data_IF_095335684284
#
_entry.id   IF_095335684284
#
_cell.length_a   1.000
_cell.length_b   1.000
_cell.length_c   1.000
_cell.angle_alpha   90.00
_cell.angle_beta   90.00
_cell.angle_gamma   90.00
#
_symmetry.space_group_name_H-M   'P 1'
#
loop_
_entity.id
_entity.type
_entity.pdbx_description
1 polymer ?
#
# COMPACT_ATOMS: atom_id res chain seq x y z
N UNK A 1 37.99 -58.86 24.03
CA UNK A 1 37.77 -57.52 24.95
C UNK A 1 38.09 -56.76 23.84
N UNK A 2 37.41 -56.01 23.26
CA UNK A 2 37.42 -55.13 22.19
C UNK A 2 36.96 -53.97 23.22
N UNK A 3 38.14 -52.73 22.47
CA UNK A 3 38.31 -51.51 23.03
C UNK A 3 37.40 -51.07 22.31
N UNK A 4 35.87 -49.69 23.00
CA UNK A 4 35.36 -48.94 22.37
C UNK A 4 36.08 -47.28 22.24
N UNK A 5 35.85 -47.09 21.30
CA UNK A 5 37.19 -45.83 20.88
C UNK A 5 35.84 -44.44 21.49
N UNK A 6 36.67 -43.52 22.47
CA UNK A 6 35.75 -42.37 22.85
C UNK A 6 35.18 -41.60 21.70
N UNK A 7 33.79 -41.52 21.08
CA UNK A 7 33.54 -40.69 19.78
C UNK A 7 33.90 -38.77 20.42
N UNK A 8 34.79 -38.51 19.59
CA UNK A 8 35.43 -36.50 19.81
C UNK A 8 34.22 -35.86 20.00
N UNK A 9 33.77 -35.31 20.98
CA UNK A 9 33.01 -34.04 21.22
C UNK A 9 33.33 -33.00 20.29
N UNK A 10 33.18 -33.00 18.91
CA UNK A 10 33.13 -32.07 18.34
C UNK A 10 32.80 -30.18 18.68
N UNK A 11 33.19 -29.55 19.15
CA UNK A 11 33.13 -28.40 20.08
C UNK A 11 33.20 -27.45 18.39
N UNK A 12 31.18 -26.90 18.47
CA UNK A 12 30.73 -26.23 17.14
C UNK A 12 31.55 -25.20 16.99
N UNK A 13 32.10 -25.31 15.69
CA UNK A 13 32.93 -23.93 15.08
C UNK A 13 32.37 -23.19 15.10
N UNK A 14 32.41 -21.91 15.90
CA UNK A 14 31.85 -20.61 15.72
C UNK A 14 31.56 -20.32 14.19
N UNK A 15 30.02 -19.71 14.09
CA UNK A 15 29.80 -19.17 12.72
C UNK A 15 30.42 -18.20 12.37
N UNK A 16 31.17 -17.50 11.37
CA UNK A 16 31.39 -16.41 11.16
C UNK A 16 30.59 -15.73 9.73
N UNK A 17 29.15 -16.59 9.81
CA UNK A 17 28.69 -16.47 9.14
C UNK A 17 27.12 -15.83 9.57
N UNK A 18 26.96 -15.25 11.15
CA UNK A 18 25.45 -15.31 11.64
C UNK A 18 24.73 -13.22 10.94
N UNK A 19 25.85 -13.02 11.39
CA UNK A 19 25.39 -11.18 10.62
C UNK A 19 24.47 -11.25 9.23
N UNK A 20 25.60 -11.81 8.41
CA UNK A 20 25.19 -11.64 7.31
C UNK A 20 23.70 -12.54 6.35
N UNK A 21 23.55 -13.70 7.42
CA UNK A 21 22.54 -14.44 7.40
C UNK A 21 21.58 -13.62 7.63
N UNK A 22 21.58 -13.50 8.98
CA UNK A 22 20.44 -12.05 9.36
C UNK A 22 20.33 -11.70 8.50
N UNK A 23 20.80 -10.69 7.70
CA UNK A 23 20.50 -9.51 7.01
C UNK A 23 19.85 -10.04 6.02
N UNK A 24 20.46 -11.38 5.60
CA UNK A 24 19.24 -11.90 3.92
C UNK A 24 18.07 -12.19 4.43
N UNK A 25 17.92 -12.69 5.81
CA UNK A 25 16.57 -12.97 6.30
C UNK A 25 16.00 -11.84 6.32
N UNK A 26 16.25 -11.29 6.89
CA UNK A 26 15.47 -9.45 6.86
C UNK A 26 14.89 -9.08 5.46
N UNK A 27 15.96 -9.19 4.65
CA UNK A 27 15.90 -9.07 3.39
C UNK A 27 14.44 -9.68 2.51
N UNK A 28 14.62 -11.03 2.99
CA UNK A 28 13.62 -11.58 2.59
C UNK A 28 12.48 -11.49 2.89
N UNK A 29 12.02 -11.53 4.57
CA UNK A 29 10.82 -11.03 4.72
C UNK A 29 11.01 -9.78 4.48
N UNK A 30 11.12 -8.93 4.17
CA UNK A 30 10.73 -7.04 3.88
C UNK A 30 9.72 -7.74 2.57
N UNK A 31 10.94 -8.08 1.47
CA UNK A 31 10.01 -7.96 -0.04
C UNK A 31 9.16 -9.45 0.25
N UNK A 32 8.92 -10.05 1.32
CA UNK A 32 7.79 -10.96 1.23
C UNK A 32 6.88 -9.90 1.61
N UNK A 33 6.33 -8.68 2.38
CA UNK A 33 4.90 -8.11 2.40
C UNK A 33 5.34 -6.79 1.16
N UNK A 34 6.58 -6.45 0.56
CA UNK A 34 6.92 -5.02 -0.20
C UNK A 34 7.29 -5.55 -1.74
N UNK A 35 7.27 -4.47 -2.48
CA UNK A 35 8.00 -4.58 -4.12
C UNK A 35 9.02 -3.58 -3.83
N UNK A 36 9.05 -2.46 -3.34
CA UNK A 36 9.23 -1.39 -3.18
C UNK A 36 9.89 -0.72 -1.34
N UNK A 37 11.07 -0.76 -0.92
CA UNK A 37 11.55 -0.05 0.40
C UNK A 37 11.95 1.49 -0.23
N UNK A 38 11.96 2.42 0.96
CA UNK A 38 12.60 3.66 1.09
C UNK A 38 12.72 3.68 2.39
N UNK A 39 14.06 4.58 2.45
CA UNK A 39 14.21 5.28 3.33
C UNK A 39 14.27 7.07 3.31
N UNK A 40 13.34 7.63 3.98
CA UNK A 40 13.29 9.00 3.66
C UNK A 40 13.72 9.82 4.81
N UNK A 41 14.99 10.64 5.15
CA UNK A 41 14.88 11.73 5.62
C UNK A 41 14.04 12.39 6.30
N UNK A 42 14.38 13.14 7.49
CA UNK A 42 13.33 14.36 7.84
C UNK A 42 12.68 15.23 7.35
N UNK A 43 12.95 15.28 5.95
CA UNK A 43 12.41 16.35 5.24
C UNK A 43 11.88 15.28 3.79
N UNK A 44 11.82 14.42 4.03
CA UNK A 44 10.52 13.02 3.24
C UNK A 44 11.39 13.03 1.66
N UNK A 45 12.60 13.23 1.51
CA UNK A 45 13.89 12.78 0.44
C UNK A 45 14.08 11.72 0.58
N UNK A 46 14.47 11.10 -0.45
CA UNK A 46 14.95 9.35 -0.59
C UNK A 46 16.41 9.20 -0.56
N UNK A 47 16.64 8.59 0.64
CA UNK A 47 18.25 8.44 1.24
C UNK A 47 18.73 7.34 0.42
N UNK A 48 17.59 5.92 0.34
CA UNK A 48 17.60 4.73 0.29
C UNK A 48 16.25 4.41 -0.42
N UNK A 49 16.67 3.30 -1.44
CA UNK A 49 15.60 2.73 -2.07
C UNK A 49 16.28 1.70 -2.26
N UNK A 50 15.13 0.27 -2.54
CA UNK A 50 15.31 -1.45 -3.04
C UNK A 50 14.36 -1.60 -3.68
N UNK A 51 14.24 -2.60 -4.39
CA UNK A 51 13.05 -3.37 -5.25
C UNK A 51 12.80 -2.82 -6.35
N UNK A 52 11.65 -3.15 -7.38
CA UNK A 52 11.31 -2.60 -8.42
C UNK A 52 11.08 -1.36 -9.03
N UNK A 53 12.31 -0.56 -8.80
CA UNK A 53 12.39 1.14 -8.82
C UNK A 53 12.17 0.93 -10.60
N UNK A 54 13.21 0.56 -11.06
CA UNK A 54 12.98 0.64 -12.26
C UNK A 54 12.18 0.28 -13.64
N UNK A 55 11.53 -0.86 -13.25
CA UNK A 55 10.29 -1.84 -13.55
C UNK A 55 9.44 -0.42 -13.07
N UNK A 56 8.62 0.09 -11.84
CA UNK A 56 7.61 0.68 -11.68
C UNK A 56 8.02 2.22 -12.26
N UNK A 57 8.71 2.86 -11.95
CA UNK A 57 9.33 4.02 -12.05
C UNK A 57 10.49 4.87 -13.38
N UNK A 58 10.66 3.53 -14.10
CA UNK A 58 11.98 4.02 -14.84
C UNK A 58 13.23 4.21 -14.66
N UNK A 59 13.33 4.22 -13.14
CA UNK A 59 14.67 4.95 -12.98
C UNK A 59 15.41 3.99 -11.71
N UNK A 60 16.69 3.90 -11.41
CA UNK A 60 17.11 2.86 -10.87
C UNK A 60 16.90 3.81 -9.27
N UNK A 61 17.62 2.86 -8.40
CA UNK A 61 17.74 3.45 -7.13
C UNK A 61 18.69 4.43 -6.74
N UNK A 62 19.99 5.15 -7.44
CA UNK A 62 20.38 5.98 -7.46
C UNK A 62 19.70 7.48 -8.26
N UNK A 63 19.32 6.83 -9.01
CA UNK A 63 18.86 8.03 -9.45
C UNK A 63 17.46 8.41 -9.02
N UNK A 64 16.58 8.11 -7.94
CA UNK A 64 15.83 8.43 -6.51
C UNK A 64 16.72 9.03 -5.63
N UNK A 65 18.13 9.14 -5.74
CA UNK A 65 18.43 9.47 -4.28
C UNK A 65 18.01 11.00 -4.19
N UNK A 66 17.76 11.63 -3.20
CA UNK A 66 17.37 12.78 -3.09
C UNK A 66 16.48 13.74 -3.29
N UNK A 67 15.69 13.20 -4.22
CA UNK A 67 14.86 13.05 -4.78
C UNK A 67 13.01 13.40 -3.60
N UNK A 68 12.47 14.05 -3.82
CA UNK A 68 11.31 13.86 -2.71
C UNK A 68 10.32 12.72 -3.45
N UNK A 69 10.07 11.80 -2.30
CA UNK A 69 9.27 10.66 -2.02
C UNK A 69 7.72 10.96 -2.72
N UNK A 70 7.25 12.17 -2.37
CA UNK A 70 6.11 12.34 -3.00
C UNK A 70 6.02 12.97 -4.94
N UNK A 71 7.22 13.07 -5.06
CA UNK A 71 7.40 13.06 -6.83
C UNK A 71 7.06 11.38 -7.59
N UNK A 72 7.06 10.32 -6.50
CA UNK A 72 6.36 8.80 -6.67
C UNK A 72 4.99 8.91 -7.13
N UNK A 73 4.27 9.36 -6.91
CA UNK A 73 2.94 9.60 -6.50
C UNK A 73 2.43 10.61 -7.49
N UNK A 74 1.00 9.79 -7.64
CA UNK A 74 -0.42 10.57 -8.26
C UNK A 74 -0.10 11.99 -7.42
N UNK A 75 -0.43 13.24 -8.21
CA UNK A 75 -0.93 14.46 -7.60
C UNK A 75 -1.90 14.21 -6.72
N UNK A 76 -2.68 13.61 -7.07
CA UNK A 76 -3.76 13.95 -5.76
C UNK A 76 -3.65 13.47 -4.57
N UNK A 77 -2.33 12.26 -4.39
CA UNK A 77 -2.28 11.98 -2.69
C UNK A 77 -0.73 12.27 -2.42
N UNK A 78 -0.38 13.09 -2.74
CA UNK A 78 1.14 14.07 -2.95
C UNK A 78 0.91 14.87 -1.35
N UNK A 79 -0.07 15.39 -1.31
CA UNK A 79 0.01 16.28 0.24
C UNK A 79 -0.76 15.35 1.20
N UNK A 80 -1.59 14.86 0.42
CA UNK A 80 -1.99 13.81 1.76
C UNK A 80 -1.11 13.10 2.77
N UNK A 81 0.04 12.29 1.29
CA UNK A 81 1.13 11.18 2.11
C UNK A 81 1.91 12.24 3.18
N UNK A 82 2.46 13.87 2.08
CA UNK A 82 3.23 14.75 2.98
C UNK A 82 3.09 14.80 4.14
N UNK A 83 1.53 15.03 4.71
CA UNK A 83 1.09 15.60 5.84
C UNK A 83 0.94 14.38 7.17
N UNK A 84 0.65 13.39 6.37
CA UNK A 84 1.12 12.23 7.25
C UNK A 84 2.19 11.69 7.71
N UNK A 85 2.65 11.94 7.01
CA UNK A 85 4.69 11.91 7.72
C UNK A 85 4.90 12.60 7.85
N UNK A 86 4.31 14.16 7.98
CA UNK A 86 4.89 15.07 9.31
C UNK A 86 4.07 14.89 10.48
N UNK A 87 2.78 14.55 10.69
CA UNK A 87 2.43 14.50 11.27
C UNK A 87 2.42 12.81 12.38
N UNK A 88 3.17 12.44 11.70
CA UNK A 88 4.00 11.57 12.52
C UNK A 88 4.98 11.85 13.63
N UNK A 89 4.33 11.46 15.23
CA UNK A 89 5.51 11.98 16.03
C UNK A 89 6.93 11.21 15.82
N UNK A 90 7.54 11.67 16.89
CA UNK A 90 9.45 10.59 16.79
C UNK A 90 8.96 8.86 17.61
N UNK A 91 7.84 8.29 17.22
CA UNK A 91 7.61 6.86 17.32
C UNK A 91 6.40 6.57 16.00
N UNK A 92 6.14 7.39 15.67
CA UNK A 92 4.66 7.03 14.81
C UNK A 92 4.71 5.68 13.72
N UNK A 93 4.16 5.31 13.92
CA UNK A 93 4.00 3.94 12.94
C UNK A 93 3.00 4.48 11.88
N UNK A 94 2.97 4.28 10.43
CA UNK A 94 2.21 4.46 9.39
C UNK A 94 1.63 3.54 9.32
N UNK A 95 -0.04 2.89 9.15
CA UNK A 95 -0.70 1.93 9.08
C UNK A 95 -1.14 2.51 7.31
N UNK A 96 -0.75 1.67 6.52
CA UNK A 96 -1.41 1.05 5.54
C UNK A 96 -2.19 2.66 4.72
N UNK A 97 -1.45 3.47 3.86
CA UNK A 97 -1.84 4.41 3.14
C UNK A 97 -2.20 3.85 2.10
N UNK A 98 -3.68 3.83 1.45
CA UNK A 98 -3.40 3.68 -0.40
C UNK A 98 -3.21 4.80 -0.91
N UNK A 99 -2.38 4.44 -2.17
CA UNK A 99 -2.32 5.65 -3.15
C UNK A 99 -2.19 4.58 -4.00
N UNK A 100 -1.56 6.18 -5.38
CA UNK A 100 -1.66 5.85 -6.38
C UNK A 100 -0.47 6.17 -7.30
N UNK A 101 0.43 5.46 -7.74
CA UNK A 101 1.73 5.58 -8.73
C UNK A 101 1.51 5.75 -9.83
N UNK A 102 1.81 6.67 -10.51
CA UNK A 102 1.78 7.07 -12.13
C UNK A 102 3.02 5.51 -12.86
N UNK A 103 2.56 5.27 -13.42
CA UNK A 103 3.59 4.20 -14.33
C UNK A 103 4.23 4.77 -15.42
N UNK A 104 5.46 4.03 -16.60
CA UNK A 104 5.50 4.14 -17.75
C UNK A 104 4.41 4.01 -18.49
N UNK A 105 3.62 4.97 -19.54
CA UNK A 105 2.66 4.95 -20.13
C UNK A 105 0.94 5.35 -19.57
N UNK A 106 1.43 6.28 -18.66
CA UNK A 106 -0.03 6.76 -18.54
C UNK A 106 -0.82 6.55 -17.50
N UNK A 107 -1.12 5.44 -17.23
CA UNK A 107 -1.88 4.82 -16.14
C UNK A 107 -1.24 4.33 -15.04
N UNK A 108 -2.13 4.78 -13.57
CA UNK A 108 -1.65 4.50 -12.42
C UNK A 108 -2.34 2.90 -12.32
N UNK A 109 -1.28 2.43 -11.19
CA UNK A 109 -1.30 1.51 -9.90
C UNK A 109 -1.75 1.73 -8.73
N UNK A 110 -2.60 1.22 -7.98
CA UNK A 110 -3.03 1.37 -6.80
C UNK A 110 -1.58 0.38 -5.95
N UNK A 111 -1.49 1.25 -5.11
CA UNK A 111 -0.46 0.80 -4.25
C UNK A 111 -1.05 0.91 -2.76
N UNK A 112 -0.12 0.37 -1.54
CA UNK A 112 -0.14 0.82 -0.18
C UNK A 112 1.21 0.91 0.17
N UNK A 113 1.37 2.19 1.54
CA UNK A 113 1.90 2.49 1.97
C UNK A 113 2.46 2.37 3.55
N UNK A 114 2.99 1.52 3.53
CA UNK A 114 3.26 1.32 5.64
C UNK A 114 4.55 1.51 5.81
N UNK A 115 5.28 2.11 7.17
CA UNK A 115 6.47 2.50 7.86
C UNK A 115 6.24 3.10 9.10
N UNK A 116 7.33 2.76 9.18
CA UNK A 116 7.81 3.40 10.73
C UNK A 116 8.69 4.44 10.50
N UNK A 117 9.06 5.21 11.69
CA UNK A 117 9.94 5.95 12.27
C UNK A 117 11.12 5.50 12.97
N UNK A 118 12.30 5.81 12.84
CA UNK A 118 12.70 4.90 13.95
C UNK A 118 14.24 5.99 14.68
N UNK A 119 14.01 6.06 15.30
CA UNK A 119 14.59 7.20 16.69
C UNK A 119 16.47 6.90 15.94
N UNK A 120 16.65 5.70 15.94
CA UNK A 120 18.19 5.30 15.87
C UNK A 120 18.98 5.38 14.57
N UNK A 121 17.83 5.98 13.74
CA UNK A 121 18.39 6.28 12.36
C UNK A 121 18.44 7.77 11.69
N UNK A 122 18.68 8.41 12.20
CA UNK A 122 18.16 10.09 12.49
C UNK A 122 16.70 10.59 12.21
N UNK A 123 15.86 9.80 13.13
CA UNK A 123 14.30 9.68 12.98
C UNK A 123 13.76 9.72 11.28
N UNK A 124 14.78 9.29 10.77
CA UNK A 124 14.46 8.69 9.44
C UNK A 124 13.18 7.34 8.83
N UNK A 125 12.46 7.80 8.38
CA UNK A 125 11.45 7.15 7.74
C UNK A 125 11.64 5.52 6.54
N UNK A 126 11.37 4.60 7.21
CA UNK A 126 11.23 3.46 6.91
C UNK A 126 9.82 3.15 6.15
N UNK A 127 9.77 3.18 5.02
CA UNK A 127 8.59 2.71 4.08
C UNK A 127 8.89 1.71 3.53
N UNK A 128 7.94 0.62 3.16
CA UNK A 128 7.21 -0.29 2.40
C UNK A 128 6.51 -0.40 1.45
N UNK A 129 6.47 -0.41 0.29
CA UNK A 129 5.77 -0.21 -0.16
C UNK A 129 5.33 -1.43 -1.33
N UNK A 130 3.34 -1.64 -1.28
CA UNK A 130 3.39 -2.88 -1.96
C UNK A 130 2.44 -2.21 -3.08
N UNK A 131 2.75 -2.83 -4.31
CA UNK A 131 2.56 -2.61 -5.46
C UNK A 131 0.84 -3.52 -5.42
N UNK A 132 0.12 -2.68 -5.70
CA UNK A 132 -1.60 -3.89 -5.93
C UNK A 132 -1.68 -4.00 -7.75
N UNK A 133 -1.76 -5.45 -7.76
CA UNK A 133 -1.85 -5.56 -8.94
C UNK A 133 -3.47 -5.09 -9.44
N UNK A 134 -3.78 -4.42 -10.73
CA UNK A 134 -5.22 -4.13 -10.73
C UNK A 134 -5.60 -5.43 -11.27
N UNK A 135 -6.24 -5.49 -10.55
CA UNK A 135 -7.51 -6.75 -10.65
C UNK A 135 -8.27 -6.22 -11.93
N UNK A 136 -8.64 -6.40 -12.77
CA UNK A 136 -9.07 -5.87 -13.48
C UNK A 136 -10.56 -6.80 -13.08
N UNK A 137 -11.37 -6.52 -12.77
CA UNK A 137 -12.28 -6.53 -11.97
C UNK A 137 -13.09 -7.15 -13.38
N UNK A 138 -13.25 -8.74 -13.35
CA UNK A 138 -13.56 -9.61 -14.77
C UNK A 138 -15.03 -9.10 -14.98
N UNK A 139 -15.84 -8.38 -14.51
CA UNK A 139 -17.12 -7.27 -14.61
C UNK A 139 -16.54 -5.87 -15.34
N UNK A 140 -16.52 -6.04 -16.84
CA UNK A 140 -15.99 -5.33 -17.74
C UNK A 140 -17.15 -4.09 -17.30
N UNK A 141 -16.65 -2.97 -16.72
CA UNK A 141 -17.27 -1.66 -16.31
C UNK A 141 -17.98 -0.96 -17.46
N UNK A 142 -19.04 -0.58 -17.37
CA UNK A 142 -19.32 -0.07 -18.89
C UNK A 142 -19.93 1.25 -18.08
N UNK A 143 -19.48 2.56 -19.09
CA UNK A 143 -19.68 3.70 -19.42
C UNK A 143 -21.78 3.81 -18.28
N UNK A 144 -21.69 4.32 -17.43
CA UNK A 144 -22.44 5.16 -16.35
C UNK A 144 -22.75 3.60 -15.44
N UNK A 145 -21.91 2.88 -15.30
CA UNK A 145 -21.72 2.00 -13.57
C UNK A 145 -21.34 2.59 -12.71
N UNK A 146 -20.56 3.94 -12.97
CA UNK A 146 -20.52 4.83 -11.66
C UNK A 146 -21.64 5.81 -11.23
N UNK A 147 -21.60 5.78 -9.88
CA UNK A 147 -22.10 7.17 -9.75
C UNK A 147 -21.79 8.82 -10.01
N UNK A 148 -21.69 9.56 -10.33
CA UNK A 148 -21.14 10.52 -11.11
C UNK A 148 -20.68 11.89 -9.77
N UNK A 149 -20.78 11.62 -8.78
CA UNK A 149 -21.29 12.11 -7.67
C UNK A 149 -19.74 11.50 -6.53
N UNK A 150 -19.88 10.44 -6.52
CA UNK A 150 -19.31 9.94 -5.03
C UNK A 150 -18.27 8.82 -6.48
N UNK A 151 -18.24 8.72 -7.40
CA UNK A 151 -17.43 7.96 -8.18
C UNK A 151 -17.32 6.21 -7.70
N UNK A 152 -18.48 5.95 -6.69
CA UNK A 152 -18.69 4.49 -6.39
C UNK A 152 -19.58 4.56 -7.47
N UNK A 153 -19.85 2.64 -7.53
CA UNK A 153 -20.58 1.84 -8.10
C UNK A 153 -22.08 2.14 -7.90
N UNK A 154 -22.98 2.50 -8.76
CA UNK A 154 -24.41 2.57 -8.74
C UNK A 154 -24.92 1.09 -8.26
N UNK A 155 -26.34 1.36 -8.12
CA UNK A 155 -26.53 0.76 -7.04
C UNK A 155 -26.96 -0.88 -7.80
N UNK A 156 -27.17 -0.84 -9.27
CA UNK A 156 -27.28 -1.99 -10.20
C UNK A 156 -25.86 -2.76 -10.11
N UNK A 157 -24.85 -2.39 -11.20
CA UNK A 157 -23.66 -2.27 -10.95
C UNK A 157 -23.10 -2.88 -9.49
N UNK A 158 -23.24 -2.07 -8.41
CA UNK A 158 -22.86 -2.82 -7.17
C UNK A 158 -23.15 -4.23 -6.70
N UNK A 159 -24.84 -4.34 -7.10
CA UNK A 159 -25.44 -5.74 -7.09
C UNK A 159 -24.65 -6.59 -8.11
N UNK A 160 -24.77 -6.47 -9.33
CA UNK A 160 -23.52 -7.10 -10.14
C UNK A 160 -22.33 -7.71 -9.62
N UNK A 161 -21.87 -6.77 -9.27
CA UNK A 161 -20.34 -6.97 -8.48
C UNK A 161 -20.36 -8.17 -7.61
N UNK A 162 -21.09 -7.88 -6.72
CA UNK A 162 -21.25 -8.82 -5.53
C UNK A 162 -21.39 -9.86 -5.88
N UNK A 163 -22.43 -9.69 -6.42
CA UNK A 163 -23.02 -11.40 -6.88
C UNK A 163 -21.97 -12.01 -7.29
N UNK A 164 -21.49 -11.59 -8.28
CA UNK A 164 -20.51 -12.33 -8.98
C UNK A 164 -19.28 -12.51 -8.05
N UNK A 165 -19.32 -12.24 -7.32
CA UNK A 165 -17.88 -12.08 -6.36
C UNK A 165 -17.96 -13.05 -5.05
N UNK A 166 -19.04 -13.08 -5.04
CA UNK A 166 -19.38 -13.96 -3.97
C UNK A 166 -19.15 -15.37 -4.12
N UNK A 167 -19.83 -15.67 -5.86
CA UNK A 167 -20.15 -16.40 -6.44
C UNK A 167 -18.30 -17.18 -6.91
N UNK A 168 -17.91 -16.31 -7.28
CA UNK A 168 -16.01 -16.84 -7.28
C UNK A 168 -15.77 -16.79 -6.23
N UNK A 169 -15.98 -16.30 -5.07
CA UNK A 169 -15.34 -16.17 -3.63
C UNK A 169 -15.86 -17.96 -3.05
N UNK A 170 -16.88 -17.83 -3.14
CA UNK A 170 -17.49 -19.86 -2.72
C UNK A 170 -16.97 -20.69 -3.20
N UNK A 171 -16.80 -20.80 -4.87
CA UNK A 171 -16.18 -22.08 -5.75
C UNK A 171 -14.53 -22.10 -5.14
N UNK A 172 -13.72 -20.80 -4.44
CA UNK A 172 -12.46 -21.06 -3.79
C UNK A 172 -12.60 -21.66 -2.50
N UNK A 173 -13.91 -21.90 -1.78
CA UNK A 173 -13.64 -22.25 -0.10
C UNK A 173 -13.33 -20.83 0.60
N UNK A 174 -13.23 -19.52 -0.04
CA UNK A 174 -12.62 -18.41 1.06
C UNK A 174 -14.33 -17.21 1.50
N UNK A 175 -14.78 -17.47 2.35
CA UNK A 175 -15.69 -16.59 2.94
C UNK A 175 -15.68 -14.56 2.74
N UNK A 176 -16.27 -14.58 1.80
CA UNK A 176 -16.79 -13.02 1.53
C UNK A 176 -17.40 -12.18 2.35
N UNK A 177 -16.81 -10.94 3.16
CA UNK A 177 -17.84 -10.51 3.76
C UNK A 177 -18.20 -8.86 3.64
N UNK A 178 -19.76 -8.61 3.42
CA UNK A 178 -20.21 -7.31 3.01
C UNK A 178 -20.24 -6.29 4.28
N UNK A 179 -19.69 -5.55 4.01
CA UNK A 179 -19.89 -4.36 4.88
C UNK A 179 -21.20 -3.27 4.33
N UNK A 180 -21.80 -2.52 5.23
CA UNK A 180 -22.47 -1.40 4.61
C UNK A 180 -22.14 -0.56 5.54
N UNK A 181 -21.61 0.67 4.93
CA UNK A 181 -21.20 1.98 5.94
C UNK A 181 -22.65 3.06 5.48
N UNK A 182 -23.20 3.41 6.46
CA UNK A 182 -24.01 4.72 6.70
C UNK A 182 -23.13 6.03 7.27
N UNK A 183 -23.30 6.69 6.29
CA UNK A 183 -23.04 8.32 6.43
C UNK A 183 -24.11 9.58 6.78
N UNK A 184 -23.88 9.30 8.48
CA UNK A 184 -25.01 10.13 8.93
C UNK A 184 -24.36 11.57 8.56
N UNK A 185 -25.43 13.21 8.25
CA UNK A 185 -25.75 13.91 8.57
C UNK A 185 -25.26 14.90 6.85
N UNK A 186 -25.01 13.66 5.86
CA UNK A 186 -24.28 14.20 4.37
C UNK A 186 -25.16 15.57 4.06
N UNK A 187 -26.57 15.45 4.11
CA UNK A 187 -27.22 16.49 3.90
C UNK A 187 -27.34 17.47 4.45
N UNK A 188 -27.04 17.52 5.62
CA UNK A 188 -26.69 18.95 6.75
C UNK A 188 -25.30 19.84 6.22
N UNK A 189 -24.52 18.68 6.04
CA UNK A 189 -22.97 19.30 6.27
C UNK A 189 -23.05 19.94 4.79
N UNK A 190 -24.42 19.40 3.45
CA UNK A 190 -24.13 20.71 2.36
C UNK A 190 -24.57 22.09 2.54
N UNK A 191 -25.57 22.14 3.84
CA UNK A 191 -26.13 23.33 3.77
C UNK A 191 -25.35 24.45 3.98
N UNK A 192 -23.79 23.97 4.51
CA UNK A 192 -22.70 25.40 4.48
C UNK A 192 -21.90 25.17 3.94
N UNK A 193 -21.88 24.44 2.47
CA UNK A 193 -21.32 24.29 2.05
C UNK A 193 -21.16 24.24 0.26
N UNK A 194 -19.81 25.23 -0.39
CA UNK A 194 -20.32 25.00 -1.66
C UNK A 194 -20.35 24.03 -2.58
N UNK A 195 -21.12 24.33 -3.60
CA UNK A 195 -21.62 22.96 -4.44
C UNK A 195 -19.79 22.06 -4.50
N UNK A 196 -19.25 22.97 -5.18
CA UNK A 196 -17.84 22.08 -5.48
C UNK A 196 -16.74 21.21 -3.85
N UNK A 197 -17.13 22.25 -2.96
CA UNK A 197 -16.90 21.74 -1.48
C UNK A 197 -17.38 20.12 -1.35
N UNK A 198 -18.58 20.12 -1.79
CA UNK A 198 -19.52 19.36 -1.25
C UNK A 198 -19.39 17.79 -2.52
N UNK A 199 -19.11 18.01 -2.96
CA UNK A 199 -18.68 17.25 -4.13
C UNK A 199 -17.14 16.55 -4.43
N UNK A 200 -16.33 18.06 -3.80
CA UNK A 200 -14.93 17.02 -3.69
C UNK A 200 -15.18 16.15 -2.28
N UNK A 201 -16.16 16.51 -1.29
CA UNK A 201 -16.37 15.36 -0.40
C UNK A 201 -16.58 14.49 -0.38
N UNK A 202 -17.73 14.59 -1.17
CA UNK A 202 -18.33 12.74 -1.39
C UNK A 202 -17.49 12.22 -2.16
N UNK A 203 -17.04 12.94 -3.33
CA UNK A 203 -16.02 12.10 -4.17
C UNK A 203 -14.94 11.29 -3.46
N UNK A 204 -14.26 12.28 -2.44
CA UNK A 204 -12.87 11.77 -1.01
C UNK A 204 -13.72 10.53 -0.82
N UNK A 205 -14.77 10.54 -0.14
CA UNK A 205 -15.67 9.47 0.50
C UNK A 205 -15.54 8.27 -0.11
N UNK A 206 -15.32 8.51 -1.08
CA UNK A 206 -16.10 7.06 -2.65
C UNK A 206 -14.66 6.71 -2.57
N UNK A 207 -13.86 7.29 -3.05
CA UNK A 207 -12.01 6.87 -3.43
C UNK A 207 -11.45 6.15 -2.33
N UNK A 208 -12.20 6.69 -0.81
CA UNK A 208 -11.88 6.11 0.07
C UNK A 208 -12.65 4.47 0.23
N UNK A 209 -13.91 4.75 -0.08
CA UNK A 209 -14.78 3.02 0.28
C UNK A 209 -14.23 2.47 -1.13
N UNK A 210 -13.44 2.88 -2.39
CA UNK A 210 -13.38 2.29 -3.60
C UNK A 210 -11.64 1.42 -3.06
N UNK A 211 -11.04 2.36 -2.59
CA UNK A 211 -9.50 1.80 -2.37
C UNK A 211 -9.68 0.78 -1.09
N UNK A 212 -10.58 0.73 -0.08
CA UNK A 212 -10.69 -0.27 1.14
C UNK A 212 -11.51 -1.53 0.42
N UNK A 213 -12.30 -1.54 -0.49
CA UNK A 213 -12.96 -2.40 -1.13
C UNK A 213 -12.13 -3.51 -1.88
N UNK A 214 -13.03 -4.83 -1.97
CA UNK A 214 -12.29 -5.75 -2.57
C UNK A 214 -12.08 -5.78 -4.00
N UNK A 215 -10.40 -5.88 -3.93
CA UNK A 215 -9.92 -5.29 -5.39
C UNK A 215 -10.11 -3.86 -5.79
N UNK A 216 -10.23 -2.99 -4.69
CA UNK A 216 -9.54 -1.68 -4.69
C UNK A 216 -10.53 -0.80 -5.79
N UNK A 217 -12.03 -1.21 -6.44
CA UNK A 217 -12.80 -0.35 -7.21
C UNK A 217 -14.19 -1.14 -7.05
N UNK A 218 -14.36 -1.68 -5.75
CA UNK A 218 -16.02 -2.35 -6.15
C UNK A 218 -16.78 -1.54 -5.47
N UNK A 219 -16.18 -0.63 -4.00
CA UNK A 219 -17.47 0.19 -3.74
C UNK A 219 -18.35 0.48 -4.51
#
# INVERSE_FOLDING_TARGET
MNAVTPIGTQKPAARKNDGAVLTQRFVALAFCRADLLFELDGTQHIVFSAGTTTEIFGRSASELFGKPFTDLLNDADRQLVSDLLMASDKDARIDDIPVRIPLRGGTDCNAVISGYRVPDFNHNFFLAVKIQPRRTSQVAQRPGDRDPESGTLNQQAFTNVASDRIRAMSASGAATKMTLVKVNNLGEARMGMSEDAHNRMVGSIGAILNAQSVGGNTA
#
